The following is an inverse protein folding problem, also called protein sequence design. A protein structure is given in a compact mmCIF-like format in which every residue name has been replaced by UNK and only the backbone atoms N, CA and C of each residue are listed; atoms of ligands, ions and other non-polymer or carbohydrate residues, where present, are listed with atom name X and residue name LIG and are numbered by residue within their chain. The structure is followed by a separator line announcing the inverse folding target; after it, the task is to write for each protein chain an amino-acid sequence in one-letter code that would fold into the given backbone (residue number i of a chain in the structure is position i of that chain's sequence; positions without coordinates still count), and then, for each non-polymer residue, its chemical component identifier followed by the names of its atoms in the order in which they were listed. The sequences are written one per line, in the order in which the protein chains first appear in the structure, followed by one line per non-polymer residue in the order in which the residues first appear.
data_IF_801232750814
#
_entry.id   IF_801232750814
#
_cell.length_a   1.000
_cell.length_b   1.000
_cell.length_c   1.000
_cell.angle_alpha   90.00
_cell.angle_beta   90.00
_cell.angle_gamma   90.00
#
_symmetry.space_group_name_H-M   'P 1'
#
loop_
_entity.id
_entity.type
_entity.pdbx_description
1 polymer ?
#
# COMPACT_ATOMS: atom_id res chain seq x y z
N UNK A 1 -51.15 -14.39 -4.07
CA UNK A 1 -52.38 -13.61 -4.90
C UNK A 1 -52.04 -13.26 -6.11
N UNK A 2 -52.89 -14.01 -7.56
CA UNK A 2 -52.71 -13.84 -8.82
C UNK A 2 -53.67 -12.80 -9.42
N UNK A 3 -53.25 -11.56 -9.72
CA UNK A 3 -53.62 -10.71 -10.84
C UNK A 3 -52.72 -10.82 -11.95
N UNK A 4 -52.76 -11.00 -13.52
CA UNK A 4 -52.08 -10.73 -14.17
C UNK A 4 -52.73 -9.49 -15.12
N UNK A 5 -52.22 -8.70 -15.81
CA UNK A 5 -52.56 -8.28 -17.17
C UNK A 5 -51.93 -8.39 -18.58
N UNK A 6 -52.40 -9.30 -19.36
CA UNK A 6 -51.52 -9.47 -20.52
C UNK A 6 -51.50 -8.36 -21.57
N UNK A 7 -50.14 -8.17 -22.56
CA UNK A 7 -49.62 -7.47 -23.25
C UNK A 7 -48.77 -6.35 -23.27
N UNK A 8 -47.22 -7.30 -22.98
CA UNK A 8 -45.86 -6.05 -23.00
C UNK A 8 -45.27 -6.58 -23.60
N UNK A 9 -45.26 -6.27 -25.39
CA UNK A 9 -44.16 -6.98 -26.19
C UNK A 9 -42.57 -6.23 -25.63
N UNK A 10 -41.50 -7.27 -25.61
CA UNK A 10 -40.46 -7.66 -25.24
C UNK A 10 -39.87 -6.80 -26.80
N UNK A 11 -39.48 -5.75 -26.88
CA UNK A 11 -39.10 -4.83 -28.04
C UNK A 11 -37.40 -4.90 -27.62
N UNK A 12 -36.76 -5.75 -28.28
CA UNK A 12 -35.41 -4.95 -28.48
C UNK A 12 -35.07 -3.32 -28.96
N UNK A 13 -34.09 -3.15 -27.96
CA UNK A 13 -34.12 -1.67 -28.04
C UNK A 13 -32.77 -1.72 -29.08
N UNK A 14 -32.79 -2.44 -30.25
CA UNK A 14 -31.83 -1.91 -31.60
C UNK A 14 -31.19 -0.56 -31.33
N UNK A 15 -30.02 0.16 -31.37
CA UNK A 15 -29.47 0.16 -32.04
C UNK A 15 -30.16 1.06 -33.52
N UNK A 16 -29.95 2.26 -32.50
CA UNK A 16 -30.77 3.45 -33.97
C UNK A 16 -30.46 4.74 -32.90
N UNK A 17 -29.80 5.00 -31.49
CA UNK A 17 -29.97 6.26 -31.25
C UNK A 17 -28.36 6.25 -31.09
N UNK A 18 -26.98 5.95 -32.00
CA UNK A 18 -26.08 5.97 -31.98
C UNK A 18 -25.62 7.23 -32.97
N UNK A 19 -26.24 7.24 -33.99
CA UNK A 19 -26.05 8.74 -34.91
C UNK A 19 -26.78 9.62 -34.15
N UNK A 20 -27.74 9.82 -33.38
CA UNK A 20 -27.83 11.16 -32.54
C UNK A 20 -27.42 11.46 -31.87
N UNK A 21 -26.52 10.61 -30.98
CA UNK A 21 -26.41 10.67 -29.75
C UNK A 21 -24.14 11.30 -29.80
N UNK A 22 -24.40 11.07 -31.07
CA UNK A 22 -22.65 11.68 -32.24
C UNK A 22 -22.99 13.34 -32.72
N UNK A 23 -23.71 14.01 -31.72
CA UNK A 23 -24.10 15.20 -32.64
C UNK A 23 -23.40 16.45 -31.58
N UNK A 24 -23.43 16.25 -29.92
CA UNK A 24 -22.89 17.02 -29.24
C UNK A 24 -22.05 16.41 -28.33
N UNK A 25 -21.05 16.91 -27.87
CA UNK A 25 -20.00 17.43 -27.32
C UNK A 25 -18.42 16.29 -26.99
N UNK A 26 -18.25 15.49 -28.37
CA UNK A 26 -16.76 15.09 -28.30
C UNK A 26 -15.82 15.14 -29.60
N UNK A 27 -16.14 16.10 -29.94
CA UNK A 27 -15.71 16.79 -31.36
C UNK A 27 -14.00 15.99 -32.10
N UNK A 28 -12.87 15.59 -32.84
CA UNK A 28 -11.88 15.72 -32.86
C UNK A 28 -11.23 16.76 -33.44
N UNK A 29 -12.16 18.17 -32.76
CA UNK A 29 -11.41 19.27 -32.54
C UNK A 29 -11.25 19.49 -30.97
N UNK A 30 -11.86 18.79 -30.05
CA UNK A 30 -11.85 18.59 -28.72
C UNK A 30 -10.86 17.54 -28.32
N UNK A 31 -10.53 16.86 -29.33
CA UNK A 31 -9.30 15.88 -28.72
C UNK A 31 -7.76 16.51 -29.25
N UNK A 32 -7.99 17.23 -30.62
CA UNK A 32 -6.94 17.94 -30.98
C UNK A 32 -6.63 18.93 -29.85
N UNK A 33 -7.36 19.61 -29.71
CA UNK A 33 -7.63 21.05 -28.23
C UNK A 33 -6.82 20.34 -27.02
N UNK A 34 -7.07 18.96 -26.49
CA UNK A 34 -7.01 18.39 -25.87
C UNK A 34 -5.33 17.46 -25.33
N UNK A 35 -4.88 17.15 -26.69
CA UNK A 35 -3.17 16.89 -27.22
C UNK A 35 -2.41 18.30 -26.96
N UNK A 36 -2.98 19.09 -26.88
CA UNK A 36 -2.30 20.41 -26.75
C UNK A 36 -0.99 21.21 -28.31
N UNK A 37 -1.83 20.22 -29.04
CA UNK A 37 -0.76 20.70 -30.37
C UNK A 37 0.82 19.94 -30.08
N UNK A 38 0.75 18.60 -29.25
CA UNK A 38 1.70 17.50 -29.60
C UNK A 38 0.76 16.77 -30.33
N UNK A 39 1.84 16.33 -31.25
CA UNK A 39 1.15 14.58 -31.94
C UNK A 39 0.57 13.72 -30.64
N UNK A 40 -0.06 12.86 -31.33
CA UNK A 40 -0.76 11.56 -30.57
C UNK A 40 0.94 11.12 -30.84
N UNK A 41 1.54 10.70 -29.40
CA UNK A 41 2.61 10.49 -29.19
C UNK A 41 3.27 9.82 -30.54
N UNK A 42 4.13 10.58 -31.40
CA UNK A 42 5.03 9.53 -32.65
C UNK A 42 4.81 8.05 -32.33
N UNK A 43 3.88 7.41 -32.87
CA UNK A 43 3.19 6.03 -32.65
C UNK A 43 4.73 5.10 -32.70
N UNK A 44 5.04 4.75 -31.65
CA UNK A 44 6.36 3.78 -32.27
C UNK A 44 6.02 2.34 -33.04
N UNK A 45 4.76 2.50 -32.91
CA UNK A 45 3.77 1.63 -34.08
C UNK A 45 4.09 1.72 -35.89
N UNK A 46 5.12 2.80 -36.39
CA UNK A 46 5.54 2.56 -37.74
C UNK A 46 4.60 2.64 -38.53
N UNK A 47 3.62 3.50 -38.07
CA UNK A 47 1.91 3.06 -39.08
C UNK A 47 2.07 3.92 -40.16
N UNK A 48 1.69 3.73 -41.21
CA UNK A 48 0.78 4.98 -42.55
C UNK A 48 -0.23 5.53 -41.97
N UNK A 49 -0.46 6.79 -42.76
CA UNK A 49 -1.46 7.34 -42.36
C UNK A 49 -3.05 7.20 -42.31
N UNK A 50 -3.08 6.18 -42.74
CA UNK A 50 -4.36 5.47 -43.06
C UNK A 50 -4.55 4.61 -41.24
N UNK A 51 -3.89 4.19 -41.16
CA UNK A 51 -3.76 3.50 -39.53
C UNK A 51 -3.29 4.37 -38.42
N UNK A 52 -3.43 5.76 -38.21
CA UNK A 52 -3.73 6.61 -37.77
C UNK A 52 -5.12 7.30 -37.49
N UNK A 53 -5.81 7.48 -38.58
CA UNK A 53 -6.93 7.72 -38.73
C UNK A 53 -8.47 6.24 -38.27
N UNK A 54 -7.71 5.34 -37.98
CA UNK A 54 -8.28 3.79 -37.42
C UNK A 54 -8.21 3.93 -36.11
N UNK A 55 -6.98 3.85 -35.41
CA UNK A 55 -6.78 4.30 -34.28
C UNK A 55 -7.13 5.30 -33.39
N UNK A 56 -7.25 6.62 -33.87
CA UNK A 56 -8.35 7.72 -33.35
C UNK A 56 -9.88 7.57 -33.14
N UNK A 57 -10.38 6.71 -34.38
CA UNK A 57 -11.16 6.53 -34.34
C UNK A 57 -11.93 5.36 -33.28
N UNK A 58 -11.21 4.12 -33.18
CA UNK A 58 -11.06 3.38 -32.00
C UNK A 58 -11.34 3.78 -30.72
N UNK A 59 -10.27 4.50 -30.40
CA UNK A 59 -10.13 5.30 -29.23
C UNK A 59 -11.21 6.07 -28.58
N UNK A 60 -11.83 7.31 -29.70
CA UNK A 60 -13.14 7.76 -29.56
C UNK A 60 -14.19 6.82 -29.25
N UNK A 61 -14.16 5.86 -30.24
CA UNK A 61 -15.78 5.17 -29.95
C UNK A 61 -15.27 4.54 -28.85
N UNK A 62 -14.26 3.83 -28.16
CA UNK A 62 -14.12 3.23 -27.06
C UNK A 62 -14.67 3.89 -26.03
N UNK A 63 -14.34 4.83 -25.86
CA UNK A 63 -13.56 6.35 -24.99
C UNK A 63 -15.24 6.56 -24.74
N UNK A 64 -15.57 7.07 -25.54
CA UNK A 64 -17.41 7.83 -25.76
C UNK A 64 -17.95 7.04 -24.79
N UNK A 65 -18.30 5.18 -25.32
CA UNK A 65 -19.29 4.46 -25.22
C UNK A 65 -19.43 3.93 -23.90
N UNK A 66 -17.59 4.30 -22.94
CA UNK A 66 -17.36 3.95 -21.53
C UNK A 66 -17.82 4.65 -21.17
N UNK A 67 -17.87 6.25 -21.21
CA UNK A 67 -18.32 7.03 -20.31
C UNK A 67 -19.75 7.15 -20.56
N UNK A 68 -20.63 6.95 -21.81
CA UNK A 68 -22.09 7.35 -21.46
C UNK A 68 -22.55 5.79 -20.92
N UNK A 69 -21.89 4.72 -20.72
CA UNK A 69 -22.25 3.15 -20.39
C UNK A 69 -22.09 3.39 -18.57
N UNK A 70 -21.04 3.78 -18.50
CA UNK A 70 -20.53 4.12 -16.59
C UNK A 70 -21.17 5.31 -16.36
N UNK A 71 -21.81 6.41 -16.87
CA UNK A 71 -22.06 7.67 -16.05
C UNK A 71 -20.65 8.14 -16.13
N UNK A 72 -19.61 8.09 -16.86
CA UNK A 72 -18.28 8.93 -15.98
C UNK A 72 -18.03 9.60 -16.86
N UNK A 73 -17.38 11.01 -16.49
CA UNK A 73 -16.95 12.26 -17.58
C UNK A 73 -15.43 11.70 -18.11
N UNK A 74 -14.62 11.97 -19.23
CA UNK A 74 -13.69 12.23 -19.59
C UNK A 74 -12.73 13.09 -19.13
N UNK A 75 -11.86 12.71 -18.35
CA UNK A 75 -10.87 13.93 -18.23
C UNK A 75 -9.15 13.73 -18.60
N UNK A 76 -8.57 14.88 -18.85
CA UNK A 76 -7.52 15.00 -19.77
C UNK A 76 -6.18 14.40 -18.73
N UNK A 77 -5.65 13.34 -19.43
CA UNK A 77 -4.53 12.82 -18.66
C UNK A 77 -4.94 12.02 -17.37
N UNK A 78 -6.15 10.99 -17.38
CA UNK A 78 -6.61 10.11 -16.76
C UNK A 78 -5.86 8.87 -16.80
N UNK A 79 -4.85 8.99 -17.82
CA UNK A 79 -4.50 7.59 -18.23
C UNK A 79 -5.24 6.15 -19.43
N UNK A 80 -6.17 6.71 -19.44
CA UNK A 80 -7.26 5.82 -20.80
C UNK A 80 -6.41 5.89 -21.91
N UNK A 81 -6.53 6.76 -21.99
CA UNK A 81 -5.86 6.66 -23.96
C UNK A 81 -4.33 5.96 -23.74
N UNK A 82 -3.36 5.69 -22.79
CA UNK A 82 -2.55 5.05 -22.59
C UNK A 82 -2.36 3.87 -22.11
N UNK A 83 -3.82 3.33 -21.91
CA UNK A 83 -4.03 2.11 -21.69
C UNK A 83 -4.48 1.32 -22.71
N UNK A 84 -5.20 1.99 -23.40
CA UNK A 84 -5.69 1.62 -24.69
C UNK A 84 -4.91 1.26 -25.76
N UNK A 85 -3.95 2.31 -25.88
CA UNK A 85 -2.75 2.02 -26.93
C UNK A 85 -2.00 1.07 -27.14
N UNK A 86 -1.72 -0.12 -25.82
CA UNK A 86 -1.20 -1.30 -26.29
C UNK A 86 -1.99 -2.02 -26.10
N UNK A 87 -3.73 -2.06 -26.19
CA UNK A 87 -4.65 -2.82 -26.24
C UNK A 87 -5.27 -2.97 -27.95
N UNK A 88 -4.78 -1.48 -28.69
CA UNK A 88 -5.39 -1.80 -29.99
C UNK A 88 -3.54 -1.82 -30.75
N UNK A 89 -2.83 -1.98 -30.15
CA UNK A 89 -2.01 -2.79 -30.63
C UNK A 89 -1.61 -4.03 -31.04
N UNK A 90 -2.30 -4.74 -30.24
CA UNK A 90 -2.92 -6.05 -30.40
C UNK A 90 -3.87 -6.43 -31.73
N UNK A 91 -4.71 -5.43 -32.18
CA UNK A 91 -5.37 -5.44 -33.52
C UNK A 91 -6.26 -6.18 -33.32
N UNK A 92 -7.00 -6.66 -32.05
CA UNK A 92 -8.32 -7.24 -31.50
C UNK A 92 -9.29 -6.55 -32.48
N UNK A 93 -10.48 -7.09 -31.96
CA UNK A 93 -12.24 -6.51 -32.28
C UNK A 93 -12.20 -5.83 -31.28
N UNK A 94 -12.93 -4.37 -31.68
CA UNK A 94 -13.27 -3.30 -30.86
C UNK A 94 -14.17 -3.86 -29.77
N UNK A 95 -14.69 -4.68 -30.23
CA UNK A 95 -15.17 -5.13 -28.58
C UNK A 95 -14.80 -5.90 -27.54
N UNK A 96 -13.30 -6.40 -28.24
CA UNK A 96 -12.80 -7.28 -27.67
C UNK A 96 -11.47 -6.24 -26.70
N UNK A 97 -11.30 -5.23 -27.91
CA UNK A 97 -10.37 -4.31 -27.04
C UNK A 97 -11.11 -3.10 -25.79
N UNK A 98 -12.56 -3.38 -26.05
CA UNK A 98 -13.42 -2.77 -24.73
C UNK A 98 -13.09 -3.12 -23.60
N UNK A 99 -13.62 -4.47 -23.87
CA UNK A 99 -13.69 -5.60 -22.58
C UNK A 99 -12.68 -5.90 -21.73
N UNK A 100 -11.34 -5.68 -22.64
CA UNK A 100 -9.96 -5.81 -21.83
C UNK A 100 -9.32 -4.47 -21.15
N UNK A 101 -9.99 -3.46 -22.24
CA UNK A 101 -9.51 -1.98 -21.29
C UNK A 101 -10.59 -1.92 -20.11
N UNK A 102 -11.68 -2.02 -20.18
CA UNK A 102 -12.70 -2.02 -18.89
C UNK A 102 -12.49 -2.85 -17.80
N UNK A 103 -11.99 -4.27 -18.17
CA UNK A 103 -11.31 -5.13 -17.04
C UNK A 103 -10.07 -4.71 -16.43
N UNK A 104 -9.41 -3.82 -17.33
CA UNK A 104 -7.71 -3.83 -16.62
C UNK A 104 -8.38 -2.24 -15.98
N UNK A 105 -8.87 -1.33 -16.15
CA UNK A 105 -9.52 -0.64 -15.36
C UNK A 105 -10.37 -0.73 -13.99
N UNK A 106 -11.04 -1.60 -14.39
CA UNK A 106 -12.01 -1.51 -13.06
C UNK A 106 -11.04 -2.58 -12.23
N UNK A 107 -9.98 -3.55 -12.72
CA UNK A 107 -9.26 -4.74 -11.59
C UNK A 107 -7.82 -3.89 -11.24
N UNK A 108 -7.48 -3.24 -11.91
CA UNK A 108 -5.95 -3.24 -11.98
C UNK A 108 -5.50 -1.59 -11.80
N UNK A 109 -6.49 -1.21 -12.05
CA UNK A 109 -6.76 0.32 -11.77
C UNK A 109 -6.56 1.06 -10.53
N UNK A 110 -5.62 1.50 -9.50
CA UNK A 110 -6.50 2.09 -8.22
C UNK A 110 -7.15 3.19 -8.59
N UNK A 111 -8.24 2.95 -7.36
CA UNK A 111 -8.57 4.52 -7.32
C UNK A 111 -8.14 5.90 -6.59
N UNK A 112 -8.63 6.76 -6.82
CA UNK A 112 -7.65 8.03 -6.53
C UNK A 112 -6.31 8.49 -7.09
N UNK A 113 -6.36 7.78 -8.47
CA UNK A 113 -5.00 8.22 -9.18
C UNK A 113 -5.46 9.55 -9.38
N UNK A 114 -4.88 10.69 -8.41
CA UNK A 114 -4.95 12.30 -8.93
C UNK A 114 -4.45 12.47 -7.76
N UNK A 115 -3.83 13.87 -8.11
CA UNK A 115 -2.67 14.48 -6.65
C UNK A 115 -2.79 13.91 -5.46
N UNK A 116 -2.29 14.07 -4.75
CA UNK A 116 -2.69 13.79 -3.26
C UNK A 116 -3.55 13.01 -2.86
N UNK A 117 -3.57 11.65 -3.73
CA UNK A 117 -4.57 10.83 -3.56
C UNK A 117 -3.98 9.61 -2.84
N UNK A 118 -5.12 8.97 -2.20
CA UNK A 118 -4.79 8.11 -1.60
C UNK A 118 -3.87 6.75 -2.10
N UNK A 119 -3.57 6.67 -2.74
CA UNK A 119 -2.92 5.31 -3.75
C UNK A 119 -0.99 5.85 -3.36
N UNK A 120 -1.09 7.46 -3.45
CA UNK A 120 0.31 7.56 -2.85
C UNK A 120 0.56 8.08 -1.73
N UNK A 121 -0.34 7.99 -0.68
CA UNK A 121 0.17 7.67 0.47
C UNK A 121 0.23 6.29 0.91
N UNK A 122 -0.45 5.44 0.60
CA UNK A 122 -0.18 4.07 0.17
C UNK A 122 1.06 3.43 -0.33
N UNK A 123 1.57 3.66 -1.11
CA UNK A 123 3.09 3.89 -1.92
C UNK A 123 4.04 4.58 -1.33
N UNK A 124 3.95 5.83 -0.73
CA UNK A 124 5.27 6.29 0.14
C UNK A 124 4.76 5.47 1.86
N UNK A 125 3.91 5.21 2.07
CA UNK A 125 4.40 3.94 3.28
C UNK A 125 5.10 2.68 2.75
N UNK A 126 4.41 1.98 1.61
CA UNK A 126 5.56 1.25 1.21
C UNK A 126 7.10 1.09 0.61
N UNK A 127 7.55 2.66 0.50
CA UNK A 127 9.10 2.84 0.19
C UNK A 127 9.34 3.12 1.79
N UNK A 128 8.36 3.52 2.48
CA UNK A 128 9.19 4.07 3.97
C UNK A 128 9.24 2.60 4.75
N UNK A 129 8.81 1.69 4.06
CA UNK A 129 9.32 0.77 5.07
C UNK A 129 10.11 -0.59 4.39
N UNK A 130 10.80 -0.35 2.88
CA UNK A 130 11.45 -0.69 2.74
C UNK A 130 12.95 -0.27 2.18
N UNK A 131 12.68 1.38 2.12
CA UNK A 131 14.02 2.01 2.13
C UNK A 131 13.72 3.42 2.70
N UNK A 132 13.36 3.57 3.80
CA UNK A 132 13.28 4.48 4.94
C UNK A 132 14.12 5.99 4.86
N UNK A 133 15.12 5.73 4.31
CA UNK A 133 16.10 6.88 4.05
C UNK A 133 15.75 7.28 2.98
N UNK A 134 15.83 6.63 1.96
CA UNK A 134 15.35 7.56 0.42
C UNK A 134 13.88 8.10 0.85
N UNK A 135 12.57 7.41 1.04
CA UNK A 135 11.88 7.97 1.69
C UNK A 135 11.61 9.25 2.65
N UNK A 136 12.92 9.07 3.43
CA UNK A 136 13.00 10.55 4.35
C UNK A 136 13.52 11.35 3.26
N UNK A 137 14.42 11.38 2.46
CA UNK A 137 14.75 12.28 1.47
C UNK A 137 13.94 13.03 0.77
N UNK A 138 13.00 12.19 0.37
CA UNK A 138 12.37 12.92 -0.71
C UNK A 138 11.25 13.50 0.05
N UNK A 139 10.69 12.74 1.06
CA UNK A 139 9.53 13.90 2.10
C UNK A 139 10.46 14.85 2.26
N UNK A 140 11.73 15.12 2.27
CA UNK A 140 12.64 16.52 2.89
C UNK A 140 12.26 17.76 1.92
N UNK A 141 12.66 16.76 0.32
CA UNK A 141 12.40 17.16 -0.81
C UNK A 141 11.56 17.71 -0.89
N UNK A 142 10.38 17.59 -0.21
CA UNK A 142 8.79 17.55 -0.53
C UNK A 142 8.35 17.16 -1.99
N UNK A 143 8.80 15.66 -2.16
CA UNK A 143 9.26 15.41 -3.35
C UNK A 143 7.44 13.94 -2.60
N UNK A 144 6.16 14.31 -3.22
CA UNK A 144 5.54 13.40 -2.73
C UNK A 144 5.40 12.26 -4.11
N UNK A 145 4.75 11.03 -4.27
CA UNK A 145 5.05 10.35 -5.16
C UNK A 145 3.88 10.85 -6.21
N UNK A 146 2.64 11.51 -5.80
CA UNK A 146 2.51 11.76 -7.06
C UNK A 146 2.59 12.47 -7.74
N UNK A 147 3.70 13.17 -7.54
CA UNK A 147 4.78 13.75 -8.77
C UNK A 147 5.40 12.81 -9.42
N UNK A 148 5.73 12.08 -9.51
CA UNK A 148 6.45 11.34 -10.63
C UNK A 148 5.78 9.70 -10.57
N UNK A 149 5.12 9.27 -9.67
CA UNK A 149 4.55 7.55 -10.50
C UNK A 149 2.83 8.04 -10.73
N UNK A 150 2.88 9.27 -11.05
CA UNK A 150 1.20 9.39 -11.19
C UNK A 150 0.43 8.72 -12.77
N UNK A 151 1.66 8.83 -13.51
CA UNK A 151 1.23 8.06 -15.13
C UNK A 151 1.65 6.75 -15.24
N UNK A 152 2.44 6.12 -13.79
CA UNK A 152 3.09 4.79 -13.78
C UNK A 152 1.17 3.95 -13.26
N UNK A 153 0.43 4.77 -12.15
CA UNK A 153 -0.60 3.90 -11.64
C UNK A 153 -1.71 4.18 -12.57
N UNK A 154 -1.79 5.05 -13.61
CA UNK A 154 -2.56 5.39 -14.02
C UNK A 154 -3.02 4.63 -15.11
N UNK A 155 -1.73 3.85 -15.53
CA UNK A 155 -1.59 3.54 -16.80
C UNK A 155 -0.50 2.29 -17.36
N UNK A 156 -0.67 1.26 -15.77
CA UNK A 156 -0.08 0.29 -15.65
C UNK A 156 1.27 0.51 -16.56
N UNK A 157 2.34 1.80 -16.20
CA UNK A 157 3.54 1.81 -17.20
C UNK A 157 3.15 2.35 -18.35
N UNK A 158 2.29 2.20 -19.14
CA UNK A 158 1.90 2.06 -20.52
C UNK A 158 2.40 3.51 -20.98
N UNK A 159 2.18 4.45 -20.21
CA UNK A 159 2.54 5.95 -20.51
C UNK A 159 4.27 6.79 -20.58
N UNK A 160 4.38 5.34 -20.14
CA UNK A 160 6.28 5.57 -19.79
C UNK A 160 7.16 4.83 -20.71
N UNK A 161 6.81 3.54 -19.97
CA UNK A 161 7.65 2.42 -21.11
C UNK A 161 7.64 2.59 -22.38
N UNK A 162 8.35 1.86 -23.43
CA UNK A 162 8.16 1.84 -24.53
C UNK A 162 6.97 0.68 -24.87
N UNK A 163 6.36 0.08 -25.85
CA UNK A 163 5.27 -0.68 -26.63
C UNK A 163 5.72 -2.22 -25.90
N UNK A 164 6.82 -2.46 -26.31
CA UNK A 164 7.17 -3.81 -26.65
C UNK A 164 7.31 -4.41 -24.97
N UNK A 165 8.07 -3.36 -24.26
CA UNK A 165 8.39 -3.24 -22.55
C UNK A 165 7.13 -3.08 -21.52
N UNK A 166 5.93 -2.65 -21.93
CA UNK A 166 4.86 -2.30 -21.93
C UNK A 166 3.88 -3.93 -21.86
N UNK A 167 3.94 -4.28 -23.45
CA UNK A 167 3.37 -5.64 -23.47
C UNK A 167 4.11 -6.73 -23.02
N UNK A 168 5.13 -6.87 -22.79
CA UNK A 168 6.36 -8.12 -21.73
C UNK A 168 5.87 -7.78 -20.65
N UNK A 169 5.48 -6.86 -19.94
CA UNK A 169 4.97 -6.13 -18.35
C UNK A 169 3.65 -6.62 -18.22
N UNK A 170 2.71 -6.42 -18.75
CA UNK A 170 1.50 -6.86 -18.66
C UNK A 170 1.27 -8.22 -18.72
N UNK A 171 2.43 -9.08 -19.79
CA UNK A 171 1.98 -10.50 -20.07
C UNK A 171 2.42 -11.29 -18.53
N UNK A 172 3.43 -10.75 -17.84
CA UNK A 172 3.82 -11.30 -16.34
C UNK A 172 2.54 -10.62 -15.18
N UNK A 173 2.01 -9.24 -15.01
CA UNK A 173 1.21 -8.95 -14.21
C UNK A 173 0.04 -9.64 -14.34
N UNK A 174 -0.93 -9.41 -15.71
CA UNK A 174 -1.91 -10.26 -15.55
C UNK A 174 -1.85 -11.33 -15.55
N UNK A 175 -0.64 -12.35 -15.86
CA UNK A 175 -0.40 -14.06 -15.19
C UNK A 175 -0.51 -13.76 -13.60
N UNK A 176 0.04 -12.83 -13.07
CA UNK A 176 0.19 -13.03 -11.45
C UNK A 176 -1.14 -12.75 -11.04
N UNK A 177 -2.04 -12.28 -11.72
CA UNK A 177 -3.74 -11.57 -11.31
C UNK A 177 -3.62 -10.87 -10.15
N UNK A 178 -2.61 -10.41 -9.45
CA UNK A 178 -2.71 -9.41 -8.70
C UNK A 178 -2.60 -8.06 -8.54
N UNK A 179 -3.56 -7.15 -8.36
CA UNK A 179 -3.89 -5.49 -8.64
C UNK A 179 -2.83 -4.96 -7.70
N UNK A 180 -2.05 -5.81 -6.56
CA UNK A 180 -1.34 -4.71 -5.84
C UNK A 180 0.14 -4.77 -6.29
N UNK A 181 0.23 -5.86 -7.85
CA UNK A 181 1.85 -5.79 -7.98
C UNK A 181 2.29 -4.59 -8.34
N UNK A 182 1.90 -3.44 -8.85
CA UNK A 182 2.01 -2.18 -9.56
C UNK A 182 3.07 -1.30 -8.40
N UNK A 183 2.52 -1.35 -7.30
CA UNK A 183 2.88 -0.93 -5.78
C UNK A 183 4.53 -1.15 -5.99
N UNK A 184 4.44 -2.46 -6.01
CA UNK A 184 6.13 -3.27 -6.05
C UNK A 184 7.11 -3.38 -7.55
N UNK A 185 6.25 -3.20 -8.24
CA UNK A 185 7.02 -2.15 -9.79
C UNK A 185 7.57 -1.10 -9.37
N UNK A 186 6.68 -0.39 -9.42
CA UNK A 186 7.26 1.34 -8.78
C UNK A 186 8.12 1.47 -7.65
N UNK A 187 7.81 0.35 -6.82
CA UNK A 187 9.11 0.52 -5.54
C UNK A 187 10.45 -0.13 -5.79
N UNK A 188 10.77 -1.06 -6.87
CA UNK A 188 11.75 -1.57 -7.62
C UNK A 188 12.38 -0.63 -8.21
N UNK A 189 11.04 0.64 -9.01
CA UNK A 189 12.07 1.08 -10.17
C UNK A 189 12.69 2.64 -9.60
N UNK A 190 12.05 3.00 -8.51
CA UNK A 190 12.88 3.75 -7.03
C UNK A 190 14.03 3.13 -6.82
N UNK A 191 13.80 2.00 -6.06
CA UNK A 191 15.19 1.55 -4.97
C UNK A 191 15.68 0.97 -5.74
N UNK A 192 16.07 0.68 -7.17
CA UNK A 192 17.10 0.75 -8.04
C UNK A 192 17.66 1.85 -8.20
N UNK A 193 17.27 2.82 -8.34
CA UNK A 193 17.70 4.20 -8.73
C UNK A 193 18.18 4.72 -7.49
N UNK A 194 18.12 4.41 -6.21
CA UNK A 194 18.79 5.26 -4.87
C UNK A 194 19.86 5.70 -5.06
N UNK A 195 20.86 5.18 -5.59
CA UNK A 195 22.23 6.24 -5.15
C UNK A 195 22.30 7.11 -5.95
N UNK A 196 21.55 7.07 -7.25
CA UNK A 196 21.26 8.00 -8.09
C UNK A 196 20.55 8.82 -7.60
N UNK A 197 19.41 8.74 -7.07
CA UNK A 197 18.47 9.66 -6.30
C UNK A 197 19.22 10.52 -4.93
N UNK A 198 19.87 9.84 -4.50
CA UNK A 198 20.13 10.49 -3.15
C UNK A 198 21.51 11.18 -2.87
N UNK A 199 22.46 10.70 -4.81
CA UNK A 199 23.23 11.78 -5.06
C UNK A 199 22.62 13.56 -5.80
N UNK A 200 21.28 13.42 -5.79
CA UNK A 200 20.85 14.03 -6.68
C UNK A 200 20.45 15.86 -5.25
N UNK A 201 20.95 15.71 -4.39
CA UNK A 201 20.53 16.23 -2.80
C UNK A 201 21.16 17.59 -3.12
N UNK A 202 21.39 18.36 -4.43
CA UNK A 202 21.82 19.78 -4.34
C UNK A 202 21.09 19.87 -5.60
N UNK A 203 20.69 19.22 -6.76
CA UNK A 203 19.57 19.37 -7.75
C UNK A 203 18.45 20.25 -7.42
N UNK A 204 17.47 20.95 -8.37
CA UNK A 204 16.60 21.55 -8.25
C UNK A 204 15.52 20.08 -8.11
N UNK A 205 14.17 20.71 -7.64
CA UNK A 205 12.66 19.67 -7.19
C UNK A 205 12.40 19.35 -8.37
N UNK A 206 12.49 20.51 -9.15
CA UNK A 206 12.06 19.84 -10.98
C UNK A 206 12.62 18.75 -11.42
N UNK A 207 13.80 19.14 -11.70
CA UNK A 207 15.01 17.85 -11.78
C UNK A 207 15.30 16.82 -11.31
N UNK A 208 14.68 16.83 -10.81
CA UNK A 208 14.67 15.45 -9.57
C UNK A 208 13.07 14.40 -10.21
N UNK A 209 12.11 15.24 -9.74
CA UNK A 209 11.14 14.64 -9.80
C UNK A 209 11.30 14.54 -11.79
N UNK A 210 11.52 15.40 -12.92
CA UNK A 210 11.35 15.15 -13.83
C UNK A 210 12.13 13.68 -14.53
N UNK A 211 13.68 13.47 -13.37
CA UNK A 211 14.24 12.70 -13.62
C UNK A 211 13.53 11.17 -13.44
N UNK A 212 13.27 10.98 -11.94
CA UNK A 212 11.91 10.14 -11.39
C UNK A 212 10.94 9.62 -12.12
N UNK A 213 10.34 10.84 -12.99
CA UNK A 213 9.08 10.26 -13.79
C UNK A 213 9.74 9.46 -14.63
N UNK A 214 10.90 9.42 -15.41
CA UNK A 214 11.50 9.04 -16.38
C UNK A 214 11.89 8.17 -16.32
N UNK A 215 12.36 7.20 -14.96
CA UNK A 215 13.13 6.02 -14.80
C UNK A 215 12.75 4.81 -15.67
N UNK A 216 11.04 4.72 -16.11
CA UNK A 216 10.94 3.71 -16.96
C UNK A 216 10.60 3.40 -18.28
N UNK A 217 11.54 4.63 -18.61
CA UNK A 217 12.20 5.26 -20.05
C UNK A 217 13.07 4.17 -20.83
N UNK A 218 13.64 3.72 -19.63
CA UNK A 218 14.73 3.04 -19.80
C UNK A 218 15.01 1.86 -19.44
N UNK A 219 13.97 1.44 -19.03
CA UNK A 219 13.41 -0.32 -19.31
C UNK A 219 13.61 -1.03 -20.01
N UNK A 220 14.63 -1.93 -20.69
CA UNK A 220 14.61 -2.72 -21.57
C UNK A 220 13.44 -4.33 -21.69
N UNK A 221 13.17 -4.81 -23.04
CA UNK A 221 12.07 -5.98 -22.91
C UNK A 221 12.97 -6.84 -21.93
N UNK A 222 14.21 -7.33 -22.50
CA UNK A 222 15.50 -8.25 -21.49
C UNK A 222 15.01 -8.02 -20.27
N UNK A 223 14.77 -7.32 -19.70
CA UNK A 223 15.19 -6.78 -18.17
C UNK A 223 14.05 -6.94 -17.62
N UNK A 224 12.76 -7.36 -18.22
CA UNK A 224 11.10 -6.82 -17.43
C UNK A 224 11.12 -8.50 -17.07
N UNK A 225 11.74 -9.35 -16.86
CA UNK A 225 11.57 -10.68 -16.36
C UNK A 225 12.02 -10.50 -14.55
N UNK A 226 13.15 -10.08 -14.51
CA UNK A 226 14.42 -10.03 -13.64
C UNK A 226 13.38 -8.83 -12.80
N UNK A 227 12.76 -7.34 -13.37
CA UNK A 227 12.07 -6.69 -12.86
C UNK A 227 10.93 -6.92 -12.27
N UNK A 228 10.48 -8.25 -13.08
CA UNK A 228 9.17 -8.51 -12.10
C UNK A 228 9.51 -9.43 -10.84
N UNK A 229 10.70 -10.31 -11.30
CA UNK A 229 11.11 -11.03 -10.19
C UNK A 229 11.59 -10.15 -8.82
N UNK A 230 12.29 -9.04 -8.79
CA UNK A 230 12.48 -8.28 -7.77
C UNK A 230 11.35 -7.79 -7.42
N UNK A 231 10.30 -6.88 -8.03
CA UNK A 231 8.79 -6.62 -7.35
C UNK A 231 8.46 -7.98 -6.41
N UNK A 232 8.49 -9.13 -7.13
CA UNK A 232 8.00 -10.44 -6.48
C UNK A 232 8.43 -10.26 -5.02
N UNK A 233 9.83 -10.68 -5.00
CA UNK A 233 10.83 -10.22 -3.79
C UNK A 233 10.56 -9.17 -2.53
N UNK A 234 10.24 -8.44 -3.30
CA UNK A 234 9.09 -7.50 -2.36
C UNK A 234 8.24 -7.83 -1.64
N UNK A 235 7.18 -7.94 -2.74
CA UNK A 235 5.86 -8.13 -2.30
C UNK A 235 6.00 -9.31 -1.23
N UNK A 236 6.89 -10.41 -1.27
CA UNK A 236 7.10 -11.36 -0.42
C UNK A 236 7.98 -10.98 0.58
N UNK A 237 8.66 -9.97 0.84
CA UNK A 237 9.01 -9.29 1.97
C UNK A 237 8.29 -7.93 2.73
N UNK A 238 6.51 -7.94 2.27
CA UNK A 238 5.70 -6.88 2.87
C UNK A 238 4.26 -7.71 3.66
N UNK A 239 4.08 -7.00 4.57
CA UNK A 239 2.76 -7.68 5.49
C UNK A 239 1.85 -7.63 4.40
N UNK A 240 1.01 -9.37 4.76
CA UNK A 240 -0.40 -9.21 4.16
C UNK A 240 -1.24 -8.64 3.97
N UNK A 241 -1.46 -7.51 5.66
CA UNK A 241 -2.18 -6.47 6.07
C UNK A 241 -2.39 -5.61 5.04
N UNK A 242 -0.89 -5.23 4.57
CA UNK A 242 -0.72 -4.60 2.99
C UNK A 242 -1.98 -4.72 2.40
N UNK A 243 -2.53 -5.16 1.43
CA UNK A 243 -3.03 -6.25 0.64
C UNK A 243 -4.55 -5.97 1.15
N UNK A 244 -4.71 -6.99 1.95
CA UNK A 244 -5.90 -7.65 2.59
C UNK A 244 -6.83 -5.72 3.25
N UNK A 245 -5.99 -4.91 3.97
CA UNK A 245 -6.30 -3.92 4.37
C UNK A 245 -7.41 -2.60 3.46
N UNK A 246 -6.58 -2.60 2.36
CA UNK A 246 -6.41 -1.71 1.32
C UNK A 246 -7.11 -2.12 -0.23
N UNK A 247 -7.11 -3.45 -0.30
CA UNK A 247 -8.17 -3.78 -1.18
C UNK A 247 -9.78 -3.27 -1.66
N UNK A 248 -10.04 -2.68 -0.08
CA UNK A 248 -11.25 -2.04 -0.94
C UNK A 248 -11.12 -0.60 -1.21
N UNK A 249 -10.22 -0.20 -0.49
CA UNK A 249 -9.66 1.26 -0.12
C UNK A 249 -9.69 1.50 -1.60
N UNK A 250 -8.78 0.92 -2.36
CA UNK A 250 -8.05 1.04 -3.53
C UNK A 250 -8.73 0.39 -4.95
N UNK A 251 -9.55 -0.74 -4.82
CA UNK A 251 -10.13 -1.12 -5.92
C UNK A 251 -11.67 -1.76 -5.85
N UNK A 252 -12.42 -1.35 -4.61
CA UNK A 252 -13.56 -2.11 -4.35
C UNK A 252 -14.63 -0.90 -5.36
N UNK A 253 -15.57 -1.81 -5.79
CA UNK A 253 -16.73 -1.08 -6.34
C UNK A 253 -17.36 0.17 -5.83
N UNK A 254 -18.05 0.04 -4.24
CA UNK A 254 -18.37 0.86 -3.84
C UNK A 254 -18.02 1.95 -2.66
N UNK A 255 -18.31 2.95 -2.97
CA UNK A 255 -18.02 4.19 -1.72
C UNK A 255 -18.36 3.78 -0.69
N UNK A 256 -18.24 2.68 0.34
CA UNK A 256 -18.51 2.55 1.79
C UNK A 256 -16.67 3.39 2.55
N UNK A 257 -17.55 4.09 2.81
CA UNK A 257 -16.89 5.14 3.66
C UNK A 257 -15.09 5.45 3.50
N UNK A 258 -15.03 5.54 2.36
CA UNK A 258 -14.23 6.30 1.57
C UNK A 258 -13.04 7.05 2.41
N UNK A 259 -13.81 8.03 2.77
CA UNK A 259 -12.98 9.33 3.45
C UNK A 259 -12.35 9.00 4.78
N UNK A 260 -12.92 7.59 5.65
CA UNK A 260 -12.75 7.49 6.95
C UNK A 260 -11.40 6.98 7.11
N UNK A 261 -11.41 5.64 6.23
CA UNK A 261 -9.83 4.83 5.84
C UNK A 261 -9.19 5.62 5.54
N UNK A 262 -9.34 6.52 3.92
CA UNK A 262 -8.49 6.94 3.17
C UNK A 262 -7.70 8.27 4.04
N UNK A 263 -8.72 8.63 5.19
CA UNK A 263 -8.02 9.97 5.95
C UNK A 263 -7.10 9.48 6.96
N UNK A 264 -6.90 8.00 7.67
CA UNK A 264 -6.61 7.10 8.23
C UNK A 264 -5.11 6.92 8.10
N UNK A 265 -4.96 6.39 6.46
CA UNK A 265 -4.07 6.00 5.57
C UNK A 265 -3.01 7.37 5.51
N UNK A 266 -3.38 8.35 5.53
CA UNK A 266 -2.99 9.37 4.57
C UNK A 266 -2.05 10.17 5.84
N UNK A 267 -2.72 9.60 7.39
CA UNK A 267 -2.01 9.68 8.60
C UNK A 267 -1.17 9.06 8.86
N UNK A 268 -1.23 8.03 8.41
CA UNK A 268 0.03 7.07 9.29
C UNK A 268 1.54 7.29 9.65
N UNK A 269 2.07 6.93 10.73
CA UNK A 269 3.55 7.16 10.25
C UNK A 269 4.04 6.10 9.86
N UNK A 270 3.77 4.77 9.92
CA UNK A 270 4.49 3.56 9.44
C UNK A 270 3.25 2.40 8.80
N UNK A 271 3.68 1.42 8.58
CA UNK A 271 2.90 0.55 7.80
C UNK A 271 1.68 0.04 8.63
N UNK A 272 0.54 -0.49 8.47
CA UNK A 272 -0.49 -0.82 9.61
C UNK A 272 -0.15 -2.05 9.53
N UNK A 273 0.00 -3.07 10.43
CA UNK A 273 -0.08 -4.53 10.79
C UNK A 273 -1.80 -4.72 11.72
N UNK A 274 -2.73 -5.78 11.17
CA UNK A 274 -3.06 -5.98 11.66
C UNK A 274 -3.01 -7.16 12.78
N UNK A 275 -3.92 -7.11 13.69
CA UNK A 275 -3.95 -8.66 14.80
C UNK A 275 -3.89 -9.67 14.23
N UNK A 276 -4.86 -10.41 13.29
CA UNK A 276 -5.22 -11.66 12.73
C UNK A 276 -3.61 -11.70 12.26
N UNK A 277 -3.28 -10.94 11.61
CA UNK A 277 -1.47 -11.57 10.90
C UNK A 277 -0.85 -11.63 11.96
N UNK A 278 -0.65 -10.34 12.70
CA UNK A 278 0.89 -10.74 13.88
C UNK A 278 0.17 -12.22 14.45
N UNK A 279 -0.97 -12.35 15.14
CA UNK A 279 -1.18 -13.89 16.02
C UNK A 279 -0.98 -15.41 14.75
N UNK A 280 -1.63 -14.82 13.18
CA UNK A 280 -1.27 -15.86 12.40
C UNK A 280 0.28 -16.40 12.16
N UNK A 281 1.01 -15.36 11.92
CA UNK A 281 2.32 -14.96 12.31
C UNK A 281 3.26 -15.78 13.11
N UNK A 282 2.66 -15.27 14.33
CA UNK A 282 3.57 -16.33 15.93
C UNK A 282 2.88 -17.57 15.98
N UNK A 283 2.04 -17.98 15.55
CA UNK A 283 1.44 -19.54 15.37
C UNK A 283 2.00 -20.32 14.20
N UNK A 284 2.18 -19.63 13.11
CA UNK A 284 2.90 -20.43 12.03
C UNK A 284 4.39 -21.40 12.00
N UNK A 285 3.98 -22.54 11.93
CA UNK A 285 5.12 -23.22 11.93
C UNK A 285 6.57 -23.12 11.10
N UNK A 286 7.66 -22.98 11.93
CA UNK A 286 8.99 -22.75 11.46
C UNK A 286 9.47 -23.02 10.03
N UNK A 287 8.78 -23.28 9.14
CA UNK A 287 9.03 -24.55 7.77
C UNK A 287 10.70 -23.21 7.44
N UNK A 288 11.82 -24.12 7.38
CA UNK A 288 12.57 -22.43 6.54
C UNK A 288 12.44 -22.40 5.13
N UNK A 289 11.89 -23.30 4.24
CA UNK A 289 11.99 -22.70 3.04
C UNK A 289 10.60 -21.99 2.84
N UNK A 290 10.05 -21.56 3.44
CA UNK A 290 8.94 -20.35 3.40
C UNK A 290 9.33 -18.94 3.91
N UNK A 291 9.70 -18.56 2.44
CA UNK A 291 10.55 -16.57 3.04
C UNK A 291 9.23 -16.12 2.83
N UNK A 292 8.59 -15.61 4.18
CA UNK A 292 7.41 -15.01 4.66
C UNK A 292 7.66 -14.14 5.86
N UNK A 293 7.53 -12.99 5.81
CA UNK A 293 7.59 -11.54 6.87
C UNK A 293 7.59 -12.84 8.05
N UNK A 294 8.48 -12.11 8.97
CA UNK A 294 8.44 -12.48 11.04
C UNK A 294 8.83 -11.60 11.16
N UNK A 295 7.79 -11.37 12.28
CA UNK A 295 7.43 -10.35 13.04
C UNK A 295 8.31 -10.32 14.76
N UNK A 296 9.00 -9.32 14.83
CA UNK A 296 9.67 -8.66 16.28
C UNK A 296 8.95 -7.92 16.79
N UNK A 297 8.27 -8.54 17.65
CA UNK A 297 6.85 -7.82 18.18
C UNK A 297 7.56 -6.78 19.59
N UNK A 298 7.24 -5.54 19.50
CA UNK A 298 7.80 -4.82 20.52
C UNK A 298 6.51 -4.30 21.54
N UNK A 299 6.31 -4.85 22.49
CA UNK A 299 5.06 -3.99 23.21
C UNK A 299 5.55 -3.15 24.09
N UNK A 300 5.07 -1.88 23.65
CA UNK A 300 5.13 -0.87 24.20
C UNK A 300 4.41 -0.20 25.26
N UNK A 301 3.58 -0.77 25.62
CA UNK A 301 2.69 -0.05 27.13
C UNK A 301 3.40 -0.17 28.11
N UNK A 302 3.25 0.49 29.29
CA UNK A 302 3.68 1.28 30.12
C UNK A 302 3.96 -0.67 31.15
N UNK A 303 5.21 -0.80 31.97
CA UNK A 303 4.71 -1.78 32.79
C UNK A 303 4.09 -2.57 33.45
N UNK A 304 3.02 -1.59 33.88
CA UNK A 304 2.01 -2.30 34.91
C UNK A 304 0.86 -3.22 33.74
N UNK A 305 0.61 -2.58 32.48
CA UNK A 305 -0.27 -2.95 31.40
C UNK A 305 0.43 -4.26 30.90
N UNK A 306 1.58 -4.30 30.54
CA UNK A 306 2.51 -5.63 30.40
C UNK A 306 2.09 -6.81 31.38
N UNK A 307 2.50 -6.20 32.40
CA UNK A 307 2.85 -7.22 33.52
C UNK A 307 0.60 -7.43 33.43
N UNK A 308 0.00 -6.81 33.18
CA UNK A 308 -1.30 -7.36 33.85
C UNK A 308 -1.37 -7.92 32.51
N UNK A 309 -1.07 -8.50 31.06
CA UNK A 309 -1.27 -9.27 30.17
C UNK A 309 -0.48 -8.79 29.07
N UNK A 310 0.16 -9.91 28.29
CA UNK A 310 0.62 -9.60 27.02
C UNK A 310 1.34 -10.63 26.46
N UNK A 311 1.59 -10.58 24.70
CA UNK A 311 1.74 -11.82 23.59
C UNK A 311 3.28 -12.30 24.39
N UNK A 312 2.79 -13.62 24.29
CA UNK A 312 3.94 -14.68 24.88
C UNK A 312 5.75 -14.50 24.16
N UNK A 313 5.67 -13.88 22.94
CA UNK A 313 6.62 -14.29 22.34
C UNK A 313 7.34 -11.92 22.22
N UNK A 314 6.44 -11.45 22.83
CA UNK A 314 6.51 -10.01 22.68
C UNK A 314 8.05 -9.33 23.37
N UNK A 315 8.67 -8.64 23.16
CA UNK A 315 9.50 -7.36 23.66
C UNK A 315 9.30 -6.37 24.21
N UNK A 316 9.10 -6.34 25.63
CA UNK A 316 8.79 -5.31 26.33
C UNK A 316 9.61 -4.22 26.18
N UNK A 317 8.98 -3.09 25.88
CA UNK A 317 10.01 -1.90 25.55
C UNK A 317 8.99 -0.38 26.42
N UNK A 318 8.95 -0.05 27.97
CA UNK A 318 8.49 0.72 28.27
C UNK A 318 8.83 2.24 27.93
N UNK A 319 7.68 3.00 26.60
CA UNK A 319 7.76 4.14 26.14
C UNK A 319 8.05 5.34 26.86
N UNK A 320 7.69 5.53 28.09
CA UNK A 320 7.24 6.48 29.42
C UNK A 320 8.99 6.69 29.73
N UNK A 321 10.20 5.75 29.79
CA UNK A 321 11.34 5.74 29.48
C UNK A 321 11.67 7.09 28.74
N UNK A 322 11.16 7.29 27.62
CA UNK A 322 11.88 8.01 26.30
C UNK A 322 11.76 9.55 26.79
N UNK A 323 10.54 9.89 27.62
CA UNK A 323 10.39 11.30 28.51
C UNK A 323 11.28 11.20 29.37
N UNK A 324 11.01 10.06 30.48
CA UNK A 324 11.69 10.01 31.99
C UNK A 324 13.08 10.13 32.07
N UNK A 325 13.60 9.21 31.49
CA UNK A 325 14.70 8.25 31.70
C UNK A 325 15.05 8.00 30.01
N UNK A 326 15.64 9.06 29.84
CA UNK A 326 16.15 8.83 28.18
C UNK A 326 17.65 8.00 28.07
N UNK A 327 18.51 7.89 29.09
CA UNK A 327 19.76 6.56 29.17
C UNK A 327 19.41 5.09 29.43
N UNK A 328 18.18 5.73 30.26
CA UNK A 328 17.25 4.35 30.52
C UNK A 328 16.60 3.45 29.38
N UNK A 329 15.87 4.45 28.03
CA UNK A 329 15.44 4.18 27.28
C UNK A 329 16.89 3.36 25.89
N UNK A 330 17.47 4.56 25.77
CA UNK A 330 18.98 3.60 25.31
C UNK A 330 19.44 2.31 25.10
N UNK A 331 19.52 2.20 26.38
CA UNK A 331 19.85 1.16 27.11
C UNK A 331 18.69 0.12 26.53
N UNK A 332 17.80 0.04 26.55
CA UNK A 332 16.69 -1.00 26.46
C UNK A 332 16.42 -0.98 24.83
N UNK A 333 16.59 0.19 24.17
CA UNK A 333 16.53 -0.16 22.52
C UNK A 333 18.16 -0.97 22.07
N UNK A 334 18.92 -0.87 22.58
CA UNK A 334 20.51 -2.05 22.01
C UNK A 334 20.19 -3.09 23.18
N UNK A 335 19.71 -3.36 23.69
CA UNK A 335 18.71 -4.61 24.40
C UNK A 335 17.82 -5.47 23.39
N UNK A 336 16.64 -4.48 22.81
CA UNK A 336 15.94 -4.84 22.15
C UNK A 336 16.31 -5.24 20.64
N UNK A 337 17.35 -4.82 20.09
CA UNK A 337 18.00 -4.83 18.70
C UNK A 337 19.02 -5.83 19.11
N UNK A 338 19.70 -6.07 20.37
CA UNK A 338 20.89 -7.34 20.60
C UNK A 338 19.64 -8.46 20.67
N UNK A 339 19.07 -8.35 21.21
CA UNK A 339 17.53 -9.93 21.38
C UNK A 339 16.80 -10.39 19.80
N UNK A 340 16.52 -9.39 19.11
CA UNK A 340 16.28 -9.42 17.92
C UNK A 340 17.27 -9.91 16.70
N UNK A 341 18.15 -9.66 17.07
CA UNK A 341 19.73 -10.57 16.47
C UNK A 341 19.95 -11.72 17.25
N UNK A 342 19.70 -11.92 18.58
CA UNK A 342 19.65 -13.66 18.76
C UNK A 342 18.55 -14.40 19.02
N UNK A 343 17.76 -13.75 18.54
CA UNK A 343 16.13 -14.56 18.22
C UNK A 343 16.40 -14.90 16.57
N UNK A 344 16.75 -14.25 15.60
CA UNK A 344 17.16 -14.51 14.65
C UNK A 344 18.12 -15.41 14.32
N UNK A 345 18.88 -15.22 15.08
CA UNK A 345 20.77 -16.75 15.01
C UNK A 345 20.10 -17.55 15.62
N UNK A 346 19.21 -18.01 16.77
CA UNK A 346 18.72 -18.62 17.59
C UNK A 346 17.66 -19.61 16.24
N UNK A 347 16.66 -18.54 15.45
CA UNK A 347 15.77 -18.69 14.89
C UNK A 347 14.28 -19.19 15.76
N UNK A 348 14.17 -18.60 17.25
CA UNK A 348 13.43 -18.69 17.98
C UNK A 348 11.68 -18.28 17.19
N UNK A 349 11.25 -18.60 17.91
CA UNK A 349 9.71 -18.41 17.38
C UNK A 349 9.42 -16.91 18.23
N UNK A 350 9.82 -15.74 18.28
CA UNK A 350 9.69 -14.95 18.58
C UNK A 350 11.12 -14.21 17.46
N UNK A 351 11.75 -14.86 16.50
CA UNK A 351 12.56 -14.17 16.18
C UNK A 351 12.12 -13.56 15.11
N UNK A 352 12.34 -12.37 14.63
CA UNK A 352 11.61 -11.81 13.01
C UNK A 352 12.45 -10.66 12.68
N UNK A 353 12.57 -10.52 11.60
CA UNK A 353 13.53 -9.40 10.68
C UNK A 353 12.61 -7.90 10.92
N UNK A 354 11.61 -7.96 10.54
CA UNK A 354 10.38 -7.24 10.75
C UNK A 354 10.37 -6.57 12.10
N UNK A 355 10.11 -5.24 12.51
CA UNK A 355 9.80 -4.88 13.71
C UNK A 355 8.11 -4.26 14.08
N UNK A 356 7.72 -4.71 14.42
CA UNK A 356 6.40 -4.75 15.19
C UNK A 356 5.94 -3.95 15.97
N UNK A 357 5.66 -2.64 16.34
CA UNK A 357 5.21 -2.00 17.51
C UNK A 357 3.59 -1.97 17.91
N UNK A 358 3.49 -2.23 19.24
CA UNK A 358 2.12 -2.67 20.00
C UNK A 358 2.16 -1.71 20.98
N UNK A 359 1.10 -0.75 21.16
CA UNK A 359 0.54 0.34 21.84
C UNK A 359 -0.92 -0.47 22.52
N UNK A 360 -1.33 0.22 23.52
CA UNK A 360 -2.53 -0.21 24.06
C UNK A 360 -3.78 0.31 23.03
N UNK A 361 -3.51 0.90 22.22
CA UNK A 361 -4.96 0.78 21.20
C UNK A 361 -5.73 1.68 21.58
N UNK A 362 -5.64 2.93 22.43
CA UNK A 362 -6.03 4.16 23.10
C UNK A 362 -5.12 5.58 22.80
N UNK A 363 -5.57 6.36 21.72
CA UNK A 363 -5.59 7.89 21.45
C UNK A 363 -4.34 8.28 21.86
N UNK A 364 -4.48 8.43 23.58
CA UNK A 364 -4.03 9.38 24.50
C UNK A 364 -2.81 8.63 24.67
N UNK A 365 -2.90 7.48 24.85
CA UNK A 365 -1.59 6.65 25.90
C UNK A 365 -0.75 6.24 24.48
N UNK A 366 -0.95 5.94 23.29
CA UNK A 366 -0.47 5.69 21.89
C UNK A 366 0.49 6.97 21.33
N UNK A 367 0.25 7.83 21.69
CA UNK A 367 1.15 8.91 21.78
C UNK A 367 2.67 8.90 22.11
N UNK A 368 3.11 7.95 22.92
CA UNK A 368 4.45 7.76 23.58
C UNK A 368 4.99 6.76 22.56
N UNK A 369 4.17 5.90 21.95
CA UNK A 369 4.51 5.01 20.93
C UNK A 369 4.61 5.08 19.78
N UNK A 370 3.97 6.16 19.55
CA UNK A 370 4.27 7.11 17.65
C UNK A 370 5.46 7.72 18.16
N UNK A 371 5.93 8.12 18.95
CA UNK A 371 7.48 8.56 19.30
C UNK A 371 8.10 7.72 19.67
N UNK A 372 8.34 6.64 19.61
CA UNK A 372 9.67 5.89 19.73
C UNK A 372 9.32 5.32 18.76
N UNK A 373 8.26 4.58 17.53
CA UNK A 373 8.07 4.39 16.26
C UNK A 373 9.07 5.25 14.95
N UNK A 374 8.92 7.05 15.32
CA UNK A 374 8.86 8.18 14.78
C UNK A 374 10.55 7.68 15.31
N UNK A 375 11.04 7.77 16.23
CA UNK A 375 12.46 7.72 16.61
C UNK A 375 13.29 6.82 15.17
N UNK A 376 12.83 5.46 15.55
CA UNK A 376 12.94 4.00 14.68
C UNK A 376 13.49 4.56 13.47
N UNK A 377 11.96 5.12 12.80
CA UNK A 377 12.20 6.04 10.93
C UNK A 377 12.72 6.89 11.01
N UNK A 378 13.23 7.68 12.01
CA UNK A 378 14.90 8.97 11.81
C UNK A 378 15.95 8.32 12.03
N UNK A 379 16.30 6.99 12.09
CA UNK A 379 17.16 6.23 12.19
C UNK A 379 17.51 5.26 11.02
N UNK A 380 16.48 5.32 10.03
CA UNK A 380 16.21 4.77 8.63
C UNK A 380 16.40 3.33 9.73
N UNK A 381 15.53 3.07 10.01
CA UNK A 381 15.17 1.23 10.22
C UNK A 381 14.39 0.63 9.37
N UNK A 382 14.85 -0.24 8.53
CA UNK A 382 13.54 -1.02 7.87
C UNK A 382 12.64 -1.69 8.44
N UNK A 383 11.40 -2.02 7.64
CA UNK A 383 10.61 -2.81 8.34
C UNK A 383 9.42 -2.66 9.48
N UNK A 384 9.41 -1.05 9.90
CA UNK A 384 8.92 -0.77 11.13
C UNK A 384 7.67 -0.54 10.78
N UNK A 385 7.22 -1.20 11.51
CA UNK A 385 5.20 -1.59 11.19
C UNK A 385 4.59 -1.38 12.59
N UNK A 386 3.12 -1.31 12.76
CA UNK A 386 2.49 -1.07 14.19
C UNK A 386 1.32 -1.60 14.03
N UNK A 387 0.70 -2.43 14.86
CA UNK A 387 -0.19 -2.99 15.17
C UNK A 387 -1.46 -1.87 14.95
N UNK A 388 -2.69 -2.35 14.17
CA UNK A 388 -3.43 -1.18 14.35
C UNK A 388 -4.65 -1.59 15.18
N UNK A 389 -4.99 -0.99 15.83
CA UNK A 389 -5.52 -0.89 17.21
C UNK A 389 -5.31 -1.09 18.59
N UNK A 390 -3.78 -1.32 18.15
CA UNK A 390 -3.13 -1.98 19.58
C UNK A 390 -3.26 -3.11 20.31
N UNK A 391 -2.98 -3.46 21.46
CA UNK A 391 -3.64 -4.29 22.49
C UNK A 391 -5.19 -4.58 22.40
N UNK A 392 -6.07 -3.78 22.00
CA UNK A 392 -7.56 -3.54 22.17
C UNK A 392 -7.84 -4.42 20.86
N UNK A 393 -7.10 -4.49 19.81
CA UNK A 393 -7.69 -5.09 19.02
C UNK A 393 -7.05 -6.91 19.03
N UNK A 394 -6.01 -7.03 19.72
CA UNK A 394 -5.60 -7.86 20.00
C UNK A 394 -6.51 -9.15 21.03
N UNK A 395 -6.87 -7.90 22.23
CA UNK A 395 -8.32 -8.53 22.97
C UNK A 395 -9.58 -8.87 21.76
N UNK A 396 -9.75 -8.01 20.92
CA UNK A 396 -10.81 -8.13 20.24
C UNK A 396 -10.86 -9.46 19.46
N UNK A 397 -9.54 -9.69 19.00
CA UNK A 397 -9.13 -10.93 18.30
C UNK A 397 -8.90 -12.19 18.93
N UNK A 398 -8.76 -12.55 20.20
CA UNK A 398 -8.96 -13.73 20.81
C UNK A 398 -10.72 -13.30 21.76
N UNK A 399 -11.07 -12.66 21.64
CA UNK A 399 -12.32 -12.25 22.27
C UNK A 399 -12.35 -13.49 23.44
N UNK A 400 -13.12 -14.50 23.77
CA UNK A 400 -13.22 -15.06 25.12
C UNK A 400 -11.65 -15.75 25.35
N UNK A 401 -11.11 -16.09 24.33
CA UNK A 401 -9.81 -16.89 24.33
C UNK A 401 -8.95 -16.30 24.82
N UNK A 402 -8.88 -14.92 25.17
CA UNK A 402 -7.77 -14.13 25.77
C UNK A 402 -6.94 -14.42 27.20
N UNK A 403 -7.52 -14.96 27.96
CA UNK A 403 -7.26 -15.59 29.10
C UNK A 403 -6.17 -16.75 28.56
N UNK A 404 -6.35 -17.82 27.75
CA UNK A 404 -5.50 -19.03 27.42
C UNK A 404 -4.58 -18.38 26.47
N UNK A 405 -4.57 -17.54 25.83
CA UNK A 405 -3.58 -16.91 24.57
C UNK A 405 -2.66 -15.74 25.03
N UNK A 406 -2.94 -15.20 26.17
CA UNK A 406 -2.17 -13.80 26.48
C UNK A 406 -1.19 -14.81 27.97
N UNK A 407 0.03 -13.84 27.91
CA UNK A 407 0.92 -14.21 29.65
C UNK A 407 0.23 -13.63 30.32
N UNK A 408 0.48 -13.80 32.05
CA UNK A 408 0.32 -13.28 32.86
C UNK A 408 -1.00 -12.74 32.86
N UNK A 409 -1.56 -12.90 32.30
CA UNK A 409 -3.40 -12.10 31.98
C UNK A 409 -3.78 -12.15 33.23
N UNK A 410 -4.77 -10.68 33.77
CA UNK A 410 -5.11 -10.50 34.81
C UNK A 410 -6.24 -9.96 34.40
N UNK A 411 -7.47 -9.95 34.24
CA UNK A 411 -8.34 -9.39 34.14
C UNK A 411 -8.89 -8.37 35.17
N UNK A 412 -8.41 -8.39 36.30
CA UNK A 412 -9.05 -6.96 37.34
C UNK A 412 -7.81 -5.92 36.89
N UNK A 413 -6.85 -5.95 36.29
CA UNK A 413 -5.56 -5.50 36.31
C UNK A 413 -5.29 -4.85 34.64
N UNK A 414 -6.37 -5.53 33.87
CA UNK A 414 -5.96 -5.60 32.36
C UNK A 414 -6.74 -4.47 32.02
N UNK A 415 -6.09 -3.53 31.41
CA UNK A 415 -6.45 -1.79 30.57
C UNK A 415 -7.76 -2.26 29.51
N UNK A 416 -8.09 -3.40 29.39
CA UNK A 416 -9.42 -3.75 28.35
C UNK A 416 -10.42 -4.33 29.17
N UNK A 417 -10.22 -5.23 30.04
CA UNK A 417 -10.92 -5.83 30.99
C UNK A 417 -11.99 -5.18 31.90
N UNK A 418 -10.78 -4.52 32.34
CA UNK A 418 -11.25 -3.69 33.45
C UNK A 418 -11.20 -2.01 33.15
N UNK A 419 -11.65 -1.17 32.11
CA UNK A 419 -11.40 0.06 32.01
C UNK A 419 -11.33 1.23 33.25
N UNK A 420 -12.06 0.96 33.75
CA UNK A 420 -12.22 1.89 34.98
C UNK A 420 -11.27 1.48 36.62
N UNK A 421 -10.60 0.71 36.41
CA UNK A 421 -9.92 0.22 37.25
C UNK A 421 -8.80 0.84 37.35
N UNK A 422 -8.16 1.86 36.40
CA UNK A 422 -6.74 2.69 36.19
C UNK A 422 -6.92 4.28 36.23
N UNK A 423 -8.06 4.70 36.36
CA UNK A 423 -8.28 5.75 36.59
C UNK A 423 -8.59 6.27 38.11
N UNK A 424 -8.64 5.43 39.45
CA UNK A 424 -9.03 5.76 40.52
C UNK A 424 -7.60 4.97 41.37
N UNK A 425 -6.94 5.72 42.10
CA UNK A 425 -5.62 5.52 43.35
C UNK A 425 -4.19 5.40 42.76
N UNK A 426 -3.57 6.74 42.78
CA UNK A 426 -1.97 6.25 42.45
C UNK A 426 -1.92 7.82 43.62
N UNK A 427 -2.43 7.52 44.72
CA UNK A 427 -1.31 8.56 45.68
C UNK A 427 -1.17 7.10 46.92
N UNK A 428 0.27 7.67 47.21
CA UNK A 428 1.04 6.65 48.23
C UNK A 428 1.34 4.99 47.80
N UNK A 429 2.50 4.50 47.67
CA UNK A 429 3.23 2.96 47.68
C UNK A 429 4.39 3.14 46.37
N UNK A 430 5.68 3.96 46.84
CA UNK A 430 6.21 3.19 45.86
C UNK A 430 6.86 1.75 47.08
N UNK A 431 7.39 0.82 46.08
CA UNK A 431 7.98 -0.18 46.47
C UNK A 431 8.77 -0.29 45.02
N UNK A 432 10.30 -0.25 45.40
CA UNK A 432 11.28 -0.47 44.38
C UNK A 432 11.08 -2.48 44.32
N UNK A 433 10.43 -2.48 42.90
CA UNK A 433 10.71 -3.97 42.49
C UNK A 433 12.16 -3.84 41.38
N UNK A 434 12.73 -4.39 42.10
CA UNK A 434 14.19 -4.61 40.95
C UNK A 434 14.09 -5.79 39.54
N UNK A 435 14.31 -5.50 38.64
CA UNK A 435 14.43 -6.18 37.57
C UNK A 435 15.11 -7.50 37.43
N UNK A 436 14.55 -8.63 37.64
CA UNK A 436 14.80 -9.93 37.25
C UNK A 436 14.24 -10.70 36.55
N UNK A 437 14.17 -10.75 35.39
CA UNK A 437 14.93 -11.73 34.58
C UNK A 437 15.29 -11.47 32.72
N UNK A 438 16.15 -10.78 32.53
CA UNK A 438 16.46 -10.61 31.30
C UNK A 438 17.22 -12.05 30.28
N UNK A 439 16.96 -13.17 31.02
CA UNK A 439 17.94 -14.27 30.61
C UNK A 439 16.79 -15.51 30.22
N UNK A 440 15.22 -15.53 30.57
CA UNK A 440 14.51 -16.44 30.41
C UNK A 440 14.30 -16.79 29.26
N UNK A 441 13.67 -15.76 28.71
CA UNK A 441 13.46 -16.22 27.04
C UNK A 441 14.22 -16.70 25.75
N UNK A 442 15.29 -17.32 25.87
CA UNK A 442 16.34 -17.92 25.28
C UNK A 442 16.15 -19.63 25.32
N UNK A 443 14.93 -19.79 24.79
CA UNK A 443 14.80 -21.58 24.77
C UNK A 443 13.73 -21.69 23.50
#
# INVERSE_FOLDING_TARGET
MLLGDENGVITPLRILDLETALLDDCSADILYGISKGKNIPETNLGNEDEDKVSVVSDLESILTFYCKSSGVQYEQGNGWIEILLPLISLKLPRSDTYNLFEAIKHRYIPRGCKKNGVVFHVFRLLLLYHDPELCSFLDTMRISPDLYCLSWFQSLFAATCGLPVGLCMWDLYFQKADPFFVFFLALVMIVNAREQILSMKNDSKQTLVDTLSAMPCALEADDVTDFCSLAQYYDLKTPSSFKETLVDTLFSAAPTGEDTRAASISQALCLPVTAHELVSNAAADQDPATECVRFFLVDCRPADQYNAGHLPTAFHLDCNLMLQEPAAFLTAVQGLLSAQRQALAARSAAGGEHLCFLGSGRVEEDQYTHMVVASFLQKHTHFVSMVSGGYKAIHEYFGKDARASLEDHNPQSCVICSPDSTGEGLDTGRTNSTSVDIFGKIR
#
